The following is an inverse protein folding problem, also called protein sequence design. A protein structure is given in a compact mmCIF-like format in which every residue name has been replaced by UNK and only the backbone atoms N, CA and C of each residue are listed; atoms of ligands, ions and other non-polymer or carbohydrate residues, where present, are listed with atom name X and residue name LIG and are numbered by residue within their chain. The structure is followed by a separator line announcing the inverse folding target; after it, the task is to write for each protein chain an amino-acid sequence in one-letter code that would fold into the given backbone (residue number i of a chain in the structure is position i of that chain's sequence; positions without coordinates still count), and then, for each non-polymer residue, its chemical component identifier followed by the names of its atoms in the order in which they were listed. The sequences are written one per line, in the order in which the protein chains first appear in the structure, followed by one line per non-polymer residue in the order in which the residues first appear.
data_IF_920802930076
#
_entry.id   IF_920802930076
#
_cell.length_a   1.000
_cell.length_b   1.000
_cell.length_c   1.000
_cell.angle_alpha   90.00
_cell.angle_beta   90.00
_cell.angle_gamma   90.00
#
_symmetry.space_group_name_H-M   'P 1'
#
loop_
_entity.id
_entity.type
_entity.pdbx_description
1 polymer ?
#
# COMPACT_ATOMS: atom_id res chain seq x y z
N UNK A 1 -30.00 -3.94 -2.69
CA UNK A 1 -29.23 -4.11 -1.26
C UNK A 1 -28.38 -2.91 -1.38
N UNK A 2 -28.10 -2.36 -0.21
CA UNK A 2 -27.36 -1.44 0.14
C UNK A 2 -25.88 -2.15 0.07
N UNK A 3 -24.86 -1.37 -0.35
CA UNK A 3 -23.34 -2.59 0.22
C UNK A 3 -23.07 -2.43 1.44
N UNK A 4 -22.48 -3.13 2.06
CA UNK A 4 -21.90 -2.15 3.68
C UNK A 4 -20.52 -2.27 3.22
N UNK A 5 -20.27 -1.38 4.01
CA UNK A 5 -18.81 -0.32 4.57
C UNK A 5 -17.48 -1.11 4.83
N UNK A 6 -16.57 -1.18 3.72
CA UNK A 6 -15.07 -1.35 4.53
C UNK A 6 -14.68 -0.41 4.82
N UNK A 7 -14.55 -0.06 5.98
CA UNK A 7 -13.88 0.97 6.90
C UNK A 7 -12.63 0.35 7.12
N UNK A 8 -11.76 0.99 6.33
CA UNK A 8 -10.04 1.05 6.55
C UNK A 8 -9.41 1.70 7.33
N UNK A 9 -10.24 2.92 8.04
CA UNK A 9 -9.97 3.71 8.97
C UNK A 9 -9.98 3.02 10.74
N UNK A 10 -11.04 2.25 10.52
CA UNK A 10 -11.52 1.17 11.57
C UNK A 10 -10.05 0.16 11.67
N UNK A 11 -10.00 -0.38 10.40
CA UNK A 11 -8.89 -1.82 10.74
C UNK A 11 -7.54 -0.99 10.64
N UNK A 12 -7.58 -0.01 9.82
CA UNK A 12 -6.02 0.59 10.19
C UNK A 12 -5.47 0.89 11.77
N UNK A 13 -6.59 1.28 12.02
CA UNK A 13 -5.91 1.74 13.84
C UNK A 13 -6.18 0.43 14.62
N UNK A 14 -6.61 -0.57 14.67
CA UNK A 14 -6.60 -1.94 15.17
C UNK A 14 -5.16 -2.34 14.78
N UNK A 15 -4.75 -2.21 13.70
CA UNK A 15 -3.53 -2.97 12.99
C UNK A 15 -2.40 -2.21 13.80
N UNK A 16 -2.52 -1.13 13.67
CA UNK A 16 -1.16 0.23 14.56
C UNK A 16 -1.16 -0.78 16.02
N UNK A 17 -2.78 -0.32 16.84
CA UNK A 17 -2.76 -1.20 18.09
C UNK A 17 -2.30 -2.67 18.27
N UNK A 18 -2.46 -3.48 17.15
CA UNK A 18 -1.61 -4.93 17.28
C UNK A 18 -0.38 -4.67 17.82
N UNK A 19 0.35 -3.47 16.41
CA UNK A 19 2.02 -3.66 16.67
C UNK A 19 2.23 -2.42 17.75
N UNK A 20 1.72 -1.89 17.96
CA UNK A 20 1.95 -0.70 19.55
C UNK A 20 1.79 -1.73 20.55
N UNK A 21 1.33 -3.04 20.60
CA UNK A 21 1.18 -3.97 22.15
C UNK A 21 1.95 -5.15 21.64
N UNK A 22 2.53 -5.61 20.14
CA UNK A 22 4.05 -6.36 20.12
C UNK A 22 5.37 -5.71 20.61
N UNK A 23 5.34 -4.02 20.17
CA UNK A 23 6.40 -3.22 20.20
C UNK A 23 6.66 -3.08 21.74
N UNK A 24 5.61 -3.06 23.21
CA UNK A 24 5.87 -2.87 23.54
C UNK A 24 6.34 -4.42 24.57
N UNK A 25 6.00 -5.38 23.99
CA UNK A 25 5.90 -6.64 24.54
C UNK A 25 7.61 -6.80 24.23
N UNK A 26 8.13 -6.77 22.75
CA UNK A 26 9.43 -6.63 22.75
C UNK A 26 10.60 -5.90 23.85
N UNK A 27 9.93 -4.29 23.99
CA UNK A 27 10.51 -3.62 25.24
C UNK A 27 11.03 -3.84 26.65
N UNK A 28 9.63 -5.06 26.65
CA UNK A 28 9.71 -5.33 28.30
C UNK A 28 10.28 -6.71 28.42
N UNK A 29 11.14 -7.93 26.97
CA UNK A 29 11.82 -8.61 26.55
C UNK A 29 13.16 -7.94 26.82
N UNK A 30 13.58 -6.91 26.51
CA UNK A 30 14.72 -5.94 26.60
C UNK A 30 15.26 -6.32 25.06
N UNK A 31 14.56 -6.11 23.87
CA UNK A 31 14.93 -6.01 22.59
C UNK A 31 14.67 -4.65 22.49
N UNK A 32 15.29 -3.90 21.61
CA UNK A 32 15.19 -3.01 20.69
C UNK A 32 13.79 -2.58 19.98
N UNK A 33 13.05 -1.52 20.00
CA UNK A 33 12.34 -1.25 19.04
C UNK A 33 11.99 -1.23 17.70
N UNK A 34 11.72 -1.31 16.41
CA UNK A 34 12.06 -1.13 15.11
C UNK A 34 12.20 -0.27 14.65
N UNK A 35 13.35 0.41 13.64
CA UNK A 35 13.71 1.29 13.62
C UNK A 35 12.96 1.93 11.92
N UNK A 36 12.62 2.96 11.76
CA UNK A 36 12.15 3.28 10.30
C UNK A 36 13.03 4.63 9.59
N UNK A 37 13.63 4.33 8.55
CA UNK A 37 13.68 5.80 8.09
C UNK A 37 13.23 5.94 6.61
N UNK A 38 13.03 7.34 6.59
CA UNK A 38 12.35 7.81 6.04
C UNK A 38 12.95 9.50 4.83
N UNK A 39 12.98 8.72 4.02
CA UNK A 39 14.02 9.79 2.75
C UNK A 39 13.24 10.55 1.95
N UNK A 40 13.44 12.00 2.26
CA UNK A 40 12.39 12.79 1.07
C UNK A 40 13.40 13.59 0.52
N UNK A 41 13.66 13.88 -0.90
CA UNK A 41 14.14 14.11 -1.60
C UNK A 41 13.49 15.50 -2.34
N UNK A 42 13.64 16.65 -2.15
CA UNK A 42 13.07 18.11 -2.10
C UNK A 42 11.76 18.62 -1.39
N UNK A 43 11.46 19.20 -2.17
CA UNK A 43 10.32 20.19 -1.23
C UNK A 43 8.46 20.13 -1.74
N UNK A 44 8.05 18.75 -2.44
CA UNK A 44 6.65 18.70 -2.77
C UNK A 44 6.06 18.71 -1.86
N UNK A 45 4.84 19.60 -1.27
CA UNK A 45 3.76 19.67 -0.30
C UNK A 45 3.34 18.65 0.04
N UNK A 46 3.07 17.46 -1.17
CA UNK A 46 2.04 16.83 -1.15
C UNK A 46 2.65 15.60 -0.12
N UNK A 47 4.11 15.24 -0.59
CA UNK A 47 5.32 14.21 -0.09
C UNK A 47 5.53 14.76 1.39
N UNK A 48 5.44 16.25 1.66
CA UNK A 48 5.50 16.18 3.57
C UNK A 48 4.44 15.93 4.04
N UNK A 49 3.20 16.05 3.50
CA UNK A 49 1.94 15.83 4.13
C UNK A 49 1.93 14.55 4.17
N UNK A 50 2.32 13.53 3.61
CA UNK A 50 2.62 12.38 3.46
C UNK A 50 3.95 11.31 4.38
N UNK A 51 4.73 12.05 4.81
CA UNK A 51 6.28 11.77 4.99
C UNK A 51 5.28 12.08 6.94
N UNK A 52 4.38 13.11 6.99
CA UNK A 52 4.66 13.87 8.21
C UNK A 52 3.12 12.79 8.91
N UNK A 53 2.76 12.10 8.18
CA UNK A 53 1.41 10.81 8.72
C UNK A 53 2.53 9.60 8.71
N UNK A 54 3.10 9.36 7.81
CA UNK A 54 4.08 8.02 8.36
C UNK A 54 5.29 7.88 9.90
N UNK A 55 5.73 9.47 10.34
CA UNK A 55 6.47 9.81 11.31
C UNK A 55 5.54 9.74 12.65
N UNK A 56 4.20 10.38 12.49
CA UNK A 56 3.13 10.51 13.17
C UNK A 56 3.16 8.75 13.86
N UNK A 57 2.84 7.69 12.57
CA UNK A 57 2.14 6.18 12.51
C UNK A 57 3.34 5.31 13.30
N UNK A 58 4.55 5.92 13.02
CA UNK A 58 6.20 5.68 14.09
C UNK A 58 5.86 5.95 15.35
N UNK A 59 5.62 6.85 15.77
CA UNK A 59 5.18 7.49 17.24
C UNK A 59 4.16 6.92 18.13
N UNK A 60 3.36 6.95 17.47
CA UNK A 60 2.09 6.17 17.97
C UNK A 60 2.15 4.35 18.18
N UNK A 61 3.00 4.03 17.45
CA UNK A 61 3.34 2.80 17.90
C UNK A 61 4.84 2.25 18.52
N UNK A 62 5.42 3.42 18.70
CA UNK A 62 6.75 3.29 19.55
C UNK A 62 8.28 2.67 18.89
N UNK A 63 7.96 3.31 17.97
CA UNK A 63 8.95 2.97 16.67
C UNK A 63 10.14 4.06 17.02
N UNK A 64 11.64 3.82 16.49
CA UNK A 64 12.03 4.65 16.05
C UNK A 64 12.22 5.02 15.14
N UNK A 65 12.18 6.88 14.39
CA UNK A 65 12.43 7.18 13.67
C UNK A 65 12.90 8.24 12.97
N UNK A 66 13.66 8.22 12.03
CA UNK A 66 14.87 8.59 11.39
C UNK A 66 14.08 9.14 9.63
N UNK A 67 14.46 10.83 10.17
CA UNK A 67 14.27 11.22 8.81
C UNK A 67 15.29 11.99 7.97
N UNK A 68 15.69 12.46 7.15
CA UNK A 68 16.21 12.60 5.59
C UNK A 68 15.31 13.64 4.71
N UNK A 69 15.66 15.00 5.50
CA UNK A 69 14.90 15.71 4.42
C UNK A 69 16.13 16.82 3.71
N UNK A 70 16.16 15.75 2.06
CA UNK A 70 17.14 16.19 1.23
C UNK A 70 16.81 17.21 0.37
N UNK A 71 17.71 18.56 -0.08
CA UNK A 71 17.62 19.32 -0.61
C UNK A 71 17.26 18.66 -2.39
N UNK A 72 16.46 19.73 -3.19
CA UNK A 72 16.32 18.95 -4.28
C UNK A 72 17.61 18.97 -5.55
N UNK A 73 18.74 19.61 -4.75
CA UNK A 73 20.54 19.62 -5.70
C UNK A 73 20.73 18.49 -5.42
N UNK A 74 19.87 17.60 -4.21
CA UNK A 74 20.97 16.23 -4.27
C UNK A 74 21.01 15.51 -4.87
N UNK A 75 22.49 15.03 -5.20
CA UNK A 75 23.17 14.18 -6.56
C UNK A 75 22.38 12.63 -6.66
N UNK A 76 22.09 11.81 -7.10
CA UNK A 76 21.70 10.84 -7.14
C UNK A 76 23.04 9.84 -6.07
N UNK A 77 24.23 9.80 -6.88
CA UNK A 77 25.62 9.45 -5.75
C UNK A 77 25.10 9.93 -4.30
N UNK A 78 25.21 10.90 -4.22
CA UNK A 78 24.59 11.35 -2.53
C UNK A 78 23.32 10.33 -2.32
N UNK A 79 22.28 10.53 -2.71
CA UNK A 79 20.96 9.33 -2.44
C UNK A 79 21.21 7.98 -2.13
N UNK A 80 22.38 8.02 -2.58
CA UNK A 80 22.94 6.08 -2.86
C UNK A 80 23.66 5.94 -1.59
N UNK A 81 24.67 6.55 -1.11
CA UNK A 81 25.57 6.61 -0.76
C UNK A 81 24.41 6.56 0.93
N UNK A 82 23.50 7.11 1.19
CA UNK A 82 22.74 7.81 2.26
C UNK A 82 21.85 6.24 2.05
N UNK A 83 21.92 5.62 1.44
CA UNK A 83 20.82 4.26 1.30
C UNK A 83 21.83 3.49 1.77
N UNK A 84 23.19 2.96 1.44
CA UNK A 84 24.16 2.30 1.84
C UNK A 84 24.36 2.74 2.85
N UNK A 85 24.12 3.73 3.73
CA UNK A 85 24.40 4.19 5.13
C UNK A 85 23.71 3.31 5.97
N UNK A 86 22.37 3.06 5.46
CA UNK A 86 21.25 3.12 5.75
C UNK A 86 20.81 1.23 6.27
N UNK A 87 21.23 1.16 4.97
CA UNK A 87 21.42 -0.57 4.55
C UNK A 87 22.28 -1.54 5.68
N UNK A 88 23.62 -0.36 6.10
CA UNK A 88 24.83 -0.82 7.10
C UNK A 88 24.31 -0.76 8.68
N UNK A 89 22.89 0.35 8.60
CA UNK A 89 22.82 0.56 10.34
C UNK A 89 21.85 -0.29 10.85
N UNK A 90 22.60 -1.10 11.80
CA UNK A 90 21.47 -2.20 12.44
C UNK A 90 20.48 -2.14 13.35
N UNK A 91 20.13 -0.34 13.64
CA UNK A 91 19.07 -0.09 14.28
C UNK A 91 18.22 0.43 13.40
N UNK A 92 17.95 0.22 11.75
CA UNK A 92 17.17 0.51 10.62
C UNK A 92 16.76 -0.70 10.63
N UNK A 93 15.50 -1.00 10.76
CA UNK A 93 14.68 -2.05 10.02
C UNK A 93 13.92 -1.73 8.67
N UNK A 94 13.38 -1.22 8.53
CA UNK A 94 13.09 -0.33 7.42
C UNK A 94 13.71 1.21 6.45
N UNK A 95 13.46 1.31 5.34
CA UNK A 95 13.55 2.46 4.43
C UNK A 95 12.71 2.89 3.76
N UNK A 96 12.06 3.86 3.73
CA UNK A 96 10.95 4.25 2.44
C UNK A 96 12.38 5.54 1.86
N UNK A 97 11.82 5.27 0.47
CA UNK A 97 12.33 6.67 -0.23
C UNK A 97 11.13 7.28 -1.17
N UNK A 98 10.73 8.09 -0.13
CA UNK A 98 9.36 8.98 -0.96
C UNK A 98 9.84 9.43 -2.50
N UNK A 99 8.40 9.21 -3.18
CA UNK A 99 8.43 9.13 -4.79
C UNK A 99 7.52 10.50 -4.76
N UNK A 100 7.94 11.39 -6.04
CA UNK A 100 8.37 11.05 -7.28
C UNK A 100 9.82 11.77 -6.61
N UNK A 101 11.03 11.39 -6.94
CA UNK A 101 12.49 11.99 -6.66
C UNK A 101 12.20 13.17 -7.89
N UNK A 102 13.42 14.22 -7.28
CA UNK A 102 13.94 15.13 -8.68
C UNK A 102 13.98 14.89 -9.86
N UNK A 103 13.69 15.64 -10.94
CA UNK A 103 14.03 15.04 -12.32
C UNK A 103 15.91 14.96 -12.43
N UNK A 104 16.37 13.82 -13.11
CA UNK A 104 17.03 13.31 -13.51
C UNK A 104 17.85 12.13 -12.14
N UNK A 105 17.27 12.00 -11.72
CA UNK A 105 17.60 10.79 -10.41
C UNK A 105 17.04 9.33 -11.14
N UNK A 106 17.79 8.21 -11.37
CA UNK A 106 16.81 6.96 -11.73
C UNK A 106 16.34 6.68 -10.36
N UNK A 107 15.19 6.25 -10.67
CA UNK A 107 14.04 6.31 -9.68
C UNK A 107 14.42 4.67 -9.58
N UNK A 108 14.92 3.61 -10.22
CA UNK A 108 14.91 2.59 -10.12
C UNK A 108 16.04 1.24 -9.56
N UNK A 109 16.58 2.33 -9.89
CA UNK A 109 18.93 2.67 -9.52
C UNK A 109 18.32 2.77 -7.84
N UNK A 110 17.91 3.47 -7.21
CA UNK A 110 17.25 4.47 -5.89
C UNK A 110 17.01 3.06 -5.04
N UNK A 111 15.78 2.78 -5.59
CA UNK A 111 14.55 1.95 -5.19
C UNK A 111 15.30 0.60 -4.85
N UNK A 112 15.87 0.08 -6.13
CA UNK A 112 16.95 -1.83 -6.52
C UNK A 112 17.79 -1.37 -5.05
N UNK A 113 18.13 -0.02 -4.65
CA UNK A 113 19.90 0.03 -3.60
C UNK A 113 19.21 -0.50 -2.81
N UNK A 114 17.89 -0.14 -1.63
CA UNK A 114 17.61 -0.47 -0.54
C UNK A 114 17.82 -2.42 -0.49
N UNK A 115 18.15 -2.78 0.52
CA UNK A 115 18.42 -3.85 0.67
C UNK A 115 16.99 -4.55 1.00
N UNK A 116 16.58 -5.87 0.23
CA UNK A 116 15.17 -6.29 -0.10
C UNK A 116 14.77 -6.48 1.52
N UNK A 117 15.50 -7.04 2.28
CA UNK A 117 14.88 -7.02 3.53
C UNK A 117 14.37 -5.93 4.88
N UNK A 118 14.69 -4.59 4.36
CA UNK A 118 14.99 -3.37 4.79
C UNK A 118 13.69 -2.67 3.65
N UNK A 119 13.27 -2.88 2.67
CA UNK A 119 12.11 -2.39 1.38
C UNK A 119 10.74 -3.05 2.17
N UNK A 120 10.39 -1.99 3.17
CA UNK A 120 9.07 -2.18 3.95
C UNK A 120 8.02 -1.65 2.81
N UNK A 121 8.69 -0.43 2.03
CA UNK A 121 7.41 -0.40 0.87
C UNK A 121 7.33 -1.69 -0.16
N UNK A 122 7.79 -2.19 -0.57
CA UNK A 122 7.72 -3.86 -0.96
C UNK A 122 8.02 -3.89 -2.53
N UNK A 123 8.76 -2.78 -3.07
CA UNK A 123 8.47 -2.79 -4.26
C UNK A 123 9.77 -3.00 -4.84
N UNK A 124 10.54 -3.43 -3.63
CA UNK A 124 11.65 -3.80 -4.38
C UNK A 124 11.77 -5.16 -5.54
N UNK A 125 12.20 -5.41 -6.99
CA UNK A 125 11.88 -6.28 -7.86
C UNK A 125 12.15 -7.85 -6.88
N UNK A 126 13.40 -7.83 -6.17
CA UNK A 126 13.24 -9.07 -5.10
C UNK A 126 12.01 -9.40 -4.26
N UNK A 127 11.34 -8.79 -3.66
CA UNK A 127 10.24 -8.33 -3.03
C UNK A 127 9.08 -9.10 -3.45
N UNK A 128 9.21 -7.98 -4.83
CA UNK A 128 7.42 -8.53 -5.76
C UNK A 128 7.98 -9.76 -6.46
N UNK A 129 9.05 -10.05 -6.98
CA UNK A 129 9.48 -11.96 -6.90
C UNK A 129 9.37 -12.90 -6.71
N UNK A 130 9.25 -12.53 -4.89
CA UNK A 130 9.16 -13.70 -3.95
C UNK A 130 8.02 -13.69 -4.06
N UNK A 131 6.76 -12.80 -4.18
CA UNK A 131 5.02 -12.61 -3.81
C UNK A 131 4.87 -13.30 -5.37
N UNK A 132 5.19 -12.94 -6.35
CA UNK A 132 4.90 -14.04 -7.78
C UNK A 132 5.55 -15.43 -7.62
N UNK A 133 6.30 -15.97 -6.82
CA UNK A 133 6.76 -17.19 -6.60
C UNK A 133 5.88 -18.16 -5.47
N UNK A 134 5.05 -17.33 -4.47
CA UNK A 134 3.90 -17.41 -3.56
C UNK A 134 4.89 -17.65 -2.51
N UNK A 135 6.15 -17.10 -2.29
CA UNK A 135 7.38 -17.33 -1.29
C UNK A 135 7.23 -15.82 -0.59
N UNK A 136 6.79 -15.00 -0.21
CA UNK A 136 6.09 -13.52 0.05
C UNK A 136 7.23 -13.20 1.30
N UNK A 137 8.21 -12.36 1.13
CA UNK A 137 8.27 -11.84 2.15
C UNK A 137 8.01 -9.93 2.91
N UNK A 138 8.84 -9.31 2.23
CA UNK A 138 8.17 -7.81 2.78
C UNK A 138 6.86 -7.60 1.48
N UNK A 139 5.88 -6.88 1.47
CA UNK A 139 4.80 -7.10 0.29
C UNK A 139 4.49 -5.54 0.15
N UNK A 140 3.89 -5.20 -1.14
CA UNK A 140 3.54 -4.00 -1.15
C UNK A 140 2.46 -3.38 -0.19
N UNK A 141 2.73 -2.18 0.29
CA UNK A 141 1.94 -2.43 1.21
C UNK A 141 0.55 -1.83 0.90
N UNK A 142 0.72 -1.18 -0.28
CA UNK A 142 -0.85 -1.07 -0.99
C UNK A 142 -1.99 -1.99 -1.12
N UNK A 143 -1.75 -3.37 -1.65
CA UNK A 143 -2.10 -4.51 -2.58
C UNK A 143 -2.34 -5.31 -1.58
N UNK A 144 -1.17 -5.59 0.19
CA UNK A 144 -1.27 -6.34 1.35
C UNK A 144 -2.53 -5.67 2.03
N UNK A 145 -2.33 -4.52 1.99
CA UNK A 145 -3.63 -3.44 2.89
C UNK A 145 -5.05 -3.85 2.51
N UNK A 146 -5.06 -4.47 1.31
CA UNK A 146 -6.17 -4.54 0.21
C UNK A 146 -6.28 -6.04 0.77
N UNK A 147 -5.55 -6.88 0.65
CA UNK A 147 -6.06 -8.00 1.41
C UNK A 147 -5.93 -8.38 2.58
N UNK A 148 -5.76 -7.51 3.76
CA UNK A 148 -5.82 -7.06 4.75
C UNK A 148 -7.48 -6.80 5.44
N UNK A 149 -7.69 -5.86 4.39
CA UNK A 149 -8.93 -5.47 4.80
C UNK A 149 -10.26 -6.90 4.47
N UNK A 150 -10.03 -7.41 3.52
CA UNK A 150 -10.72 -8.92 3.02
C UNK A 150 -10.97 -10.08 3.92
N UNK A 151 -9.66 -10.15 5.04
CA UNK A 151 -9.22 -10.99 5.81
C UNK A 151 -9.68 -10.30 6.84
N UNK A 152 -9.73 -9.81 7.14
CA UNK A 152 -10.83 -8.53 8.62
C UNK A 152 -12.65 -8.75 8.54
N UNK A 153 -12.72 -8.22 7.20
CA UNK A 153 -14.15 -8.69 7.13
C UNK A 153 -14.79 -9.78 6.42
N UNK A 154 -13.92 -10.94 6.84
CA UNK A 154 -14.00 -12.43 6.32
C UNK A 154 -14.71 -12.64 4.78
N UNK A 155 -14.24 -11.65 4.13
CA UNK A 155 -14.83 -11.92 2.63
C UNK A 155 -13.46 -13.05 1.80
N UNK A 156 -14.40 -13.49 1.32
CA UNK A 156 -13.95 -14.99 0.55
C UNK A 156 -13.23 -14.70 -0.50
N UNK A 157 -12.19 -14.87 -1.09
CA UNK A 157 -11.52 -14.83 -2.36
C UNK A 157 -10.92 -15.91 -2.72
N UNK A 158 -11.19 -17.31 -2.10
CA UNK A 158 -10.77 -18.44 -2.99
C UNK A 158 -11.59 -18.84 -3.94
N UNK A 159 -11.24 -19.01 -5.39
CA UNK A 159 -11.99 -19.43 -6.38
C UNK A 159 -13.05 -17.82 -7.24
N UNK A 160 -12.93 -17.15 -6.20
CA UNK A 160 -13.86 -15.86 -7.22
C UNK A 160 -12.86 -15.17 -7.92
N UNK A 161 -13.74 -14.56 -8.72
CA UNK A 161 -13.13 -13.79 -10.43
C UNK A 161 -13.23 -12.51 -10.02
N UNK A 162 -11.41 -11.87 -9.67
CA UNK A 162 -10.57 -10.96 -9.34
C UNK A 162 -10.20 -9.98 -10.68
N UNK A 163 -11.17 -9.10 -10.21
CA UNK A 163 -10.37 -7.84 -11.60
C UNK A 163 -9.99 -6.78 -11.16
N UNK A 164 -8.65 -6.53 -11.92
CA UNK A 164 -7.73 -5.10 -11.27
C UNK A 164 -8.00 -4.26 -12.20
N UNK A 165 -8.64 -2.78 -12.22
CA UNK A 165 -8.31 -1.80 -13.13
C UNK A 165 -6.99 -0.72 -13.28
N UNK A 166 -6.43 -1.49 -13.83
CA UNK A 166 -5.03 -0.51 -13.52
C UNK A 166 -3.86 -1.81 -13.26
N UNK A 167 -2.31 -1.31 -14.43
CA UNK A 167 -1.76 -2.41 -14.49
C UNK A 167 -0.18 -1.47 -13.45
N UNK A 168 0.02 -0.29 -13.30
CA UNK A 168 0.96 0.60 -12.15
C UNK A 168 1.57 -0.71 -11.49
N UNK A 169 2.67 -0.82 -11.37
CA UNK A 169 3.90 -0.94 -10.27
C UNK A 169 3.47 -0.84 -8.93
N UNK A 170 2.95 0.10 -8.59
CA UNK A 170 2.89 0.28 -7.25
C UNK A 170 1.51 -0.59 -6.65
N UNK A 171 0.64 -0.81 -7.72
CA UNK A 171 -0.84 -1.10 -7.12
C UNK A 171 -1.53 -2.51 -7.76
N UNK A 172 -1.33 -2.13 -9.36
CA UNK A 172 -2.16 -3.21 -10.09
C UNK A 172 -1.24 -3.82 -10.51
N UNK A 173 0.05 -4.50 -10.72
CA UNK A 173 0.26 -5.82 -10.73
C UNK A 173 0.99 -6.39 -9.61
N UNK A 174 1.47 -5.89 -8.58
CA UNK A 174 1.53 -6.46 -6.93
C UNK A 174 0.23 -7.08 -6.74
N UNK A 175 -0.66 -6.15 -6.91
CA UNK A 175 -2.38 -6.55 -6.43
C UNK A 175 -2.50 -8.30 -7.25
N UNK A 176 -2.74 -8.21 -8.41
CA UNK A 176 -2.70 -9.40 -9.36
C UNK A 176 -2.18 -10.47 -8.62
N UNK A 177 -0.84 -10.36 -8.16
CA UNK A 177 -0.34 -11.35 -7.75
C UNK A 177 -0.70 -11.75 -6.04
N UNK A 178 -0.93 -11.23 -5.21
CA UNK A 178 -1.80 -11.22 -4.11
C UNK A 178 -3.30 -11.81 -4.19
N UNK A 179 -3.96 -11.69 -5.00
CA UNK A 179 -5.42 -11.98 -5.81
C UNK A 179 -4.66 -13.58 -6.07
N UNK A 180 -3.75 -13.82 -6.94
CA UNK A 180 -3.53 -15.55 -7.05
C UNK A 180 -2.67 -16.18 -5.83
N UNK A 181 -1.87 -15.48 -5.04
CA UNK A 181 -1.74 -16.08 -3.94
C UNK A 181 -2.86 -16.66 -2.63
N UNK A 182 -3.88 -15.65 -2.66
CA UNK A 182 -5.33 -15.78 -2.48
C UNK A 182 -6.27 -16.56 -2.82
N UNK A 183 -6.10 -17.04 -4.46
CA UNK A 183 -6.81 -17.85 -4.63
C UNK A 183 -7.70 -17.76 -6.06
N UNK A 184 -8.01 -16.65 -5.89
CA UNK A 184 -8.79 -15.78 -7.53
C UNK A 184 -8.63 -16.36 -8.28
N UNK A 185 -9.62 -16.53 -9.43
CA UNK A 185 -8.93 -16.08 -10.49
C UNK A 185 -9.07 -14.49 -10.97
N UNK A 186 -7.92 -14.19 -11.42
CA UNK A 186 -7.46 -13.04 -11.80
C UNK A 186 -6.95 -12.15 -13.05
N UNK A 187 -8.22 -11.35 -13.64
CA UNK A 187 -7.83 -10.60 -14.84
C UNK A 187 -7.71 -9.25 -14.07
N UNK A 188 -6.25 -8.61 -15.23
CA UNK A 188 -5.70 -7.34 -15.01
C UNK A 188 -6.30 -6.69 -16.81
N UNK A 189 -6.84 -5.63 -16.22
CA UNK A 189 -7.07 -4.87 -17.59
C UNK A 189 -6.80 -3.09 -16.79
N UNK A 190 -6.78 -2.26 -18.40
CA UNK A 190 -5.61 -1.17 -18.24
C UNK A 190 -6.27 -0.10 -19.55
N UNK A 191 -5.96 1.21 -19.53
CA UNK A 191 -6.17 1.93 -20.93
C UNK A 191 -6.41 1.40 -22.19
N UNK A 192 -5.87 -0.25 -22.82
CA UNK A 192 -5.84 -0.15 -23.87
C UNK A 192 -6.61 -1.91 -23.80
N UNK A 193 -7.82 -1.92 -22.47
CA UNK A 193 -8.69 -3.12 -22.93
C UNK A 193 -9.36 -2.91 -23.60
N UNK A 194 -9.84 -3.80 -24.63
CA UNK A 194 -11.22 -3.54 -25.36
C UNK A 194 -12.32 -4.21 -24.41
N UNK A 195 -13.48 -3.72 -24.45
CA UNK A 195 -14.20 -4.16 -23.72
C UNK A 195 -14.39 -3.93 -22.41
N UNK A 196 -14.39 -3.23 -21.68
CA UNK A 196 -13.64 -3.22 -20.11
C UNK A 196 -14.80 -2.99 -19.41
N UNK A 197 -16.16 -2.64 -19.63
CA UNK A 197 -17.14 -3.11 -18.99
C UNK A 197 -17.60 -4.56 -18.93
N UNK A 198 -17.10 -4.96 -19.73
CA UNK A 198 -17.69 -7.13 -19.93
C UNK A 198 -16.83 -7.05 -18.56
N UNK A 199 -15.46 -7.10 -18.63
CA UNK A 199 -14.41 -7.62 -17.60
C UNK A 199 -15.25 -7.35 -16.33
N UNK A 200 -15.45 -5.77 -16.23
CA UNK A 200 -16.17 -5.40 -14.49
C UNK A 200 -17.44 -5.58 -14.08
N UNK A 201 -18.41 -6.19 -14.89
CA UNK A 201 -19.36 -6.82 -15.12
C UNK A 201 -19.68 -8.38 -13.96
N UNK A 202 -18.15 -8.81 -14.84
CA UNK A 202 -17.74 -10.40 -14.28
C UNK A 202 -17.52 -10.45 -12.83
N UNK A 203 -16.94 -9.68 -12.59
CA UNK A 203 -16.28 -9.31 -10.99
C UNK A 203 -16.66 -9.97 -9.75
N UNK A 204 -16.11 -10.83 -9.07
CA UNK A 204 -16.77 -10.58 -7.83
C UNK A 204 -16.14 -10.17 -6.99
N UNK A 205 -14.64 -10.02 -7.17
CA UNK A 205 -14.11 -8.89 -6.66
C UNK A 205 -13.49 -7.77 -7.18
N UNK A 206 -13.74 -6.48 -7.46
CA UNK A 206 -12.61 -5.44 -8.27
C UNK A 206 -11.88 -4.45 -7.33
N UNK A 207 -10.92 -4.30 -8.04
CA UNK A 207 -9.98 -3.06 -7.36
C UNK A 207 -9.67 -1.91 -8.43
N UNK A 208 -10.03 -1.01 -8.24
CA UNK A 208 -9.49 -0.01 -9.44
C UNK A 208 -8.55 0.83 -8.79
N UNK A 209 -7.83 1.22 -9.90
CA UNK A 209 -6.66 2.01 -8.81
C UNK A 209 -5.90 2.53 -10.67
N UNK A 210 -6.81 3.37 -10.95
CA UNK A 210 -6.38 4.48 -12.41
C UNK A 210 -5.89 5.67 -11.93
N UNK A 211 -6.68 6.06 -10.77
CA UNK A 211 -6.37 7.82 -10.38
C UNK A 211 -6.95 8.56 -11.31
N UNK A 212 -8.37 8.22 -11.21
CA UNK A 212 -9.44 9.08 -12.44
C UNK A 212 -10.54 9.33 -11.56
N UNK A 213 -11.18 10.23 -11.11
CA UNK A 213 -12.52 10.53 -10.48
C UNK A 213 -13.69 9.76 -11.45
N UNK A 214 -14.60 8.83 -10.54
CA UNK A 214 -15.61 8.50 -11.42
C UNK A 214 -15.64 7.94 -12.57
N UNK A 215 -14.61 7.09 -12.97
CA UNK A 215 -13.76 6.44 -14.52
C UNK A 215 -14.93 5.30 -14.34
N UNK A 216 -15.00 3.97 -13.13
CA UNK A 216 -16.09 3.31 -13.08
C UNK A 216 -17.83 3.50 -13.24
N UNK A 217 -18.46 3.71 -13.33
CA UNK A 217 -19.95 3.91 -13.44
C UNK A 217 -20.28 2.43 -12.37
N UNK A 218 -21.14 2.94 -11.34
CA UNK A 218 -21.70 1.96 -10.46
C UNK A 218 -22.82 1.28 -11.17
N UNK A 219 -23.28 1.44 -12.55
CA UNK A 219 -24.07 0.30 -13.22
C UNK A 219 -23.32 -1.33 -13.89
N UNK A 220 -22.12 -0.66 -13.73
CA UNK A 220 -21.26 -1.95 -14.18
C UNK A 220 -20.84 -2.91 -12.80
N UNK A 221 -21.37 -2.26 -12.04
CA UNK A 221 -21.22 -2.99 -11.04
C UNK A 221 -21.91 -4.49 -11.05
N UNK A 222 -20.90 -5.63 -10.93
CA UNK A 222 -21.91 -6.78 -10.49
C UNK A 222 -22.66 -6.85 -9.75
N UNK A 223 -24.22 -7.17 -9.48
CA UNK A 223 -24.78 -6.96 -8.32
C UNK A 223 -24.36 -8.57 -7.18
N UNK A 224 -23.60 -7.62 -5.41
CA UNK A 224 -23.52 -8.61 -4.93
C UNK A 224 -21.35 -8.96 -4.95
N UNK A 225 -21.08 -7.72 -5.67
CA UNK A 225 -19.85 -7.93 -5.78
C UNK A 225 -18.96 -7.50 -4.60
N UNK A 226 -17.51 -7.03 -3.98
CA UNK A 226 -17.00 -6.68 -3.49
C UNK A 226 -15.88 -5.57 -4.41
N UNK A 227 -16.28 -3.93 -4.16
CA UNK A 227 -15.28 -3.07 -4.75
C UNK A 227 -14.51 -2.06 -3.63
N UNK A 228 -13.33 -2.52 -3.91
CA UNK A 228 -12.18 -1.74 -3.54
C UNK A 228 -11.45 -0.57 -4.57
N UNK A 229 -11.78 0.79 -3.54
CA UNK A 229 -11.82 1.58 -4.55
C UNK A 229 -9.97 2.06 -4.23
N UNK A 230 -9.01 2.20 -4.79
CA UNK A 230 -7.65 2.56 -4.91
C UNK A 230 -7.50 4.29 -4.87
N UNK A 231 -8.45 4.96 -6.14
CA UNK A 231 -8.45 6.11 -6.54
C UNK A 231 -8.81 7.17 -5.19
N UNK A 232 -7.45 8.01 -5.13
CA UNK A 232 -7.40 9.31 -4.28
C UNK A 232 -7.46 10.54 -5.12
N UNK A 233 -8.67 11.30 -5.74
CA UNK A 233 -8.81 12.23 -6.33
C UNK A 233 -9.26 13.40 -5.83
N UNK A 234 -8.33 14.22 -5.52
CA UNK A 234 -8.91 15.92 -5.07
C UNK A 234 -9.27 16.92 -6.26
N UNK A 235 -10.45 17.03 -5.88
CA UNK A 235 -11.45 17.94 -6.77
C UNK A 235 -10.72 19.17 -6.22
N UNK A 236 -11.21 19.96 -7.51
CA UNK A 236 -10.92 21.83 -7.11
C UNK A 236 -12.10 22.29 -6.09
N UNK A 237 -13.17 21.25 -5.75
CA UNK A 237 -13.89 21.69 -4.58
C UNK A 237 -13.15 21.44 -3.12
N UNK A 238 -12.16 20.80 -3.36
CA UNK A 238 -11.15 20.22 -1.94
C UNK A 238 -11.55 18.72 -1.34
N UNK A 239 -13.00 18.65 -2.06
CA UNK A 239 -13.53 16.68 -1.61
C UNK A 239 -12.20 16.16 -2.45
N UNK A 240 -12.14 14.82 -1.67
CA UNK A 240 -11.31 13.32 -1.91
C UNK A 240 -12.44 12.40 -2.47
N UNK A 241 -12.33 12.09 -3.63
CA UNK A 241 -13.37 10.81 -4.21
C UNK A 241 -12.57 9.94 -4.94
N UNK A 242 -12.97 8.75 -5.10
CA UNK A 242 -12.47 7.58 -5.60
C UNK A 242 -12.35 7.57 -7.28
N UNK A 243 -12.22 6.46 -7.92
CA UNK A 243 -12.26 6.05 -9.22
C UNK A 243 -13.25 5.57 -9.30
N UNK A 244 -14.43 5.12 -8.58
CA UNK A 244 -15.63 4.71 -8.73
C UNK A 244 -17.00 5.69 -8.47
N UNK A 245 -17.58 5.98 -9.04
CA UNK A 245 -19.19 5.82 -8.66
C UNK A 245 -19.64 5.34 -8.02
N UNK A 246 -19.54 6.00 -6.48
CA UNK A 246 -19.49 5.24 -5.03
C UNK A 246 -21.59 5.39 -5.06
N UNK A 247 -22.38 6.00 -5.06
CA UNK A 247 -23.88 6.25 -4.84
C UNK A 247 -24.25 5.39 -5.79
N UNK A 248 -23.70 5.09 -6.57
CA UNK A 248 -24.06 4.05 -7.70
C UNK A 248 -24.20 2.69 -7.41
N UNK A 249 -23.04 2.67 -7.43
CA UNK A 249 -21.84 1.48 -7.29
C UNK A 249 -22.37 0.63 -5.64
N UNK A 250 -22.87 1.37 -4.93
CA UNK A 250 -23.17 1.38 -3.55
C UNK A 250 -24.20 0.13 -3.31
N UNK A 251 -25.28 0.70 -4.35
CA UNK A 251 -26.79 0.07 -4.46
C UNK A 251 -26.55 -1.34 -4.74
N UNK A 252 -25.39 -1.58 -5.41
CA UNK A 252 -25.19 -3.18 -6.33
C UNK A 252 -24.57 -3.80 -5.01
N UNK A 253 -23.30 -3.34 -5.44
CA UNK A 253 -22.26 -4.23 -4.07
C UNK A 253 -22.64 -4.70 -2.91
N UNK A 254 -22.25 -6.02 -2.70
CA UNK A 254 -22.07 -6.32 -1.18
C UNK A 254 -21.13 -5.77 -0.03
N UNK A 255 -20.22 -5.43 -0.82
CA UNK A 255 -19.17 -4.72 0.31
C UNK A 255 -18.68 -3.85 -0.81
N UNK A 256 -18.35 -2.15 -0.19
CA UNK A 256 -17.50 -0.78 -1.23
C UNK A 256 -16.58 0.11 0.37
N UNK A 257 -14.92 -0.14 -0.76
CA UNK A 257 -14.56 0.74 0.57
C UNK A 257 -14.88 2.45 -0.32
N UNK A 258 -15.11 3.23 1.36
CA UNK A 258 -15.10 4.61 0.93
C UNK A 258 -14.35 5.27 0.49
N UNK A 259 -14.03 6.33 -0.15
CA UNK A 259 -13.15 7.79 -0.45
C UNK A 259 -13.59 8.82 0.28
N UNK A 260 -13.07 9.29 0.97
CA UNK A 260 -11.58 8.79 1.79
C UNK A 260 -12.01 7.84 2.96
N UNK A 261 -11.30 7.08 3.64
CA UNK A 261 -11.84 6.36 5.00
C UNK A 261 -11.19 4.93 4.25
N UNK A 262 -11.02 4.10 3.26
CA UNK A 262 -11.24 2.97 2.78
C UNK A 262 -9.60 2.94 2.52
N UNK A 263 -9.00 2.35 1.54
CA UNK A 263 -7.28 2.08 1.44
C UNK A 263 -6.22 2.72 1.56
N UNK A 264 -6.56 4.31 1.81
CA UNK A 264 -4.90 5.00 1.99
C UNK A 264 -5.24 4.62 3.13
N UNK A 265 -5.75 4.62 4.22
CA UNK A 265 -5.15 4.08 6.00
C UNK A 265 -4.52 2.76 5.74
N UNK A 266 -4.76 1.71 5.33
CA UNK A 266 -4.04 0.77 5.08
C UNK A 266 -3.04 0.85 4.45
N UNK A 267 -2.39 1.69 3.46
CA UNK A 267 -1.30 1.73 3.05
C UNK A 267 0.01 1.66 4.56
N UNK A 268 -0.13 3.12 5.20
CA UNK A 268 0.26 3.45 6.11
C UNK A 268 0.10 2.04 7.38
N UNK A 269 -0.79 1.98 7.82
CA UNK A 269 -0.70 0.28 8.45
C UNK A 269 -0.17 -0.79 7.80
N UNK A 270 -0.03 -0.75 7.08
CA UNK A 270 0.94 -2.19 6.23
C UNK A 270 2.28 -1.67 6.33
N UNK A 271 2.87 -0.35 6.10
CA UNK A 271 3.90 -0.04 6.30
C UNK A 271 4.61 -0.49 7.57
N UNK A 272 4.03 -0.02 8.40
CA UNK A 272 4.17 -0.22 9.92
C UNK A 272 4.15 -1.45 10.56
N UNK A 273 3.58 -2.36 9.46
CA UNK A 273 3.45 -3.99 9.95
C UNK A 273 4.66 -4.32 9.45
N UNK A 274 5.05 -3.56 8.21
CA UNK A 274 6.29 -4.84 7.12
C UNK A 274 7.37 -3.91 8.14
N UNK A 275 7.61 -3.34 8.85
CA UNK A 275 8.50 -2.47 9.36
C UNK A 275 9.12 -4.05 10.74
N UNK A 276 7.74 -3.94 11.68
CA UNK A 276 8.03 -4.62 12.70
C UNK A 276 8.30 -6.03 12.06
N UNK A 277 7.83 -6.34 11.23
CA UNK A 277 8.00 -7.88 10.14
C UNK A 277 9.47 -7.77 9.91
N UNK A 278 10.23 -6.66 9.57
CA UNK A 278 11.41 -6.60 9.23
C UNK A 278 12.48 -7.35 10.82
N UNK A 279 12.03 -6.39 11.37
CA UNK A 279 12.96 -6.83 12.78
C UNK A 279 12.95 -7.26 13.13
N UNK A 280 11.16 -8.40 13.56
CA UNK A 280 11.31 -9.46 13.66
C UNK A 280 11.67 -10.66 13.40
N UNK A 281 11.39 -10.83 12.27
CA UNK A 281 12.24 -12.02 11.44
C UNK A 281 13.12 -11.90 10.51
N UNK A 282 14.23 -10.46 10.26
CA UNK A 282 14.89 -10.77 9.19
C UNK A 282 16.20 -10.08 10.12
N UNK A 283 16.26 -9.25 11.23
CA UNK A 283 17.41 -8.61 11.69
C UNK A 283 17.67 -8.76 13.44
N UNK A 284 16.47 -8.89 14.36
CA UNK A 284 16.48 -9.22 15.34
C UNK A 284 15.36 -9.52 16.10
N UNK A 285 15.62 -11.33 15.70
CA UNK A 285 14.43 -12.51 15.87
C UNK A 285 14.55 -13.06 17.32
#
# INVERSE_FOLDING_TARGET
MVAKIIDGKMIAQQVRNEVAARVQQRLAEGKRAPGLAVVLVGENPASQIYVGSKRRACEEVGFISESYDLPDSTSEAQLLSLIDDLNNNPSIDGILVQLPLPAGIDNVKVLERISPDKDVDGFHPYNVGRLCQRAPKLRPCTPRGIMTLLERYEIETYGQNAVVVGASNIVGRPMAMEFLLAGCTTTVTHRFTQDLRHHVEGADLLVVAVGKPGFIPGEWIKPGAVVIDVGINRLESGKVVGDVEFDSASQRASWITPVPGGVGPMTVATLIQNTLQACEEYHDA
#
